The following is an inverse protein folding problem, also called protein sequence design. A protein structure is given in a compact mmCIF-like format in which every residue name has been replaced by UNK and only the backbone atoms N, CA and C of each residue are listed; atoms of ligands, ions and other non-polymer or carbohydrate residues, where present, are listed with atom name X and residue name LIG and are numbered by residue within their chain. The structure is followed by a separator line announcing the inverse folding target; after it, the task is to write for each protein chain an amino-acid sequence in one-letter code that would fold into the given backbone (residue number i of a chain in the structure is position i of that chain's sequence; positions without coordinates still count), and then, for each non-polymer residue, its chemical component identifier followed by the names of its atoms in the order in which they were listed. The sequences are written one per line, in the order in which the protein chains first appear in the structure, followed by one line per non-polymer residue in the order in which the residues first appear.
data_IF_713377531711
#
_entry.id   IF_713377531711
#
_cell.length_a   1.000
_cell.length_b   1.000
_cell.length_c   1.000
_cell.angle_alpha   90.00
_cell.angle_beta   90.00
_cell.angle_gamma   90.00
#
_symmetry.space_group_name_H-M   'P 1'
#
loop_
_entity.id
_entity.type
_entity.pdbx_description
1 polymer ?
#
# COMPACT_ATOMS: atom_id res chain seq x y z
N UNK A 1 32.44 12.64 16.87
CA UNK A 1 31.71 12.07 16.91
C UNK A 1 31.41 10.80 17.11
N UNK A 2 30.45 10.46 17.44
CA UNK A 2 29.89 9.45 17.85
C UNK A 2 29.66 8.47 16.95
N UNK A 3 28.97 9.23 15.76
CA UNK A 3 28.23 8.86 15.01
C UNK A 3 29.45 7.71 14.05
N UNK A 4 30.47 7.96 13.91
CA UNK A 4 31.50 7.88 12.86
C UNK A 4 32.28 6.46 13.98
N UNK A 5 31.80 6.64 14.99
CA UNK A 5 32.61 5.83 16.04
C UNK A 5 31.44 4.51 15.79
N UNK A 6 30.22 4.71 15.83
CA UNK A 6 29.48 3.38 15.98
C UNK A 6 29.56 2.31 14.37
N UNK A 7 29.22 3.54 13.44
CA UNK A 7 29.36 2.71 12.30
C UNK A 7 30.79 2.01 11.75
N UNK A 8 32.03 2.27 12.54
CA UNK A 8 33.49 1.61 12.39
C UNK A 8 33.13 0.52 13.13
N UNK A 9 32.58 0.54 13.94
CA UNK A 9 32.08 -0.83 15.14
C UNK A 9 31.41 -1.64 14.66
N UNK A 10 30.47 -1.05 13.57
CA UNK A 10 29.74 -2.52 12.98
C UNK A 10 30.36 -3.66 12.34
N UNK A 11 29.76 -5.06 12.84
CA UNK A 11 29.99 -5.96 11.26
C UNK A 11 30.53 -5.65 10.27
N UNK A 12 31.35 -5.88 9.37
CA UNK A 12 31.33 -5.40 8.18
C UNK A 12 31.93 -4.04 7.63
N UNK A 13 31.90 -3.10 8.48
CA UNK A 13 32.32 -1.42 8.87
C UNK A 13 31.06 -1.10 8.17
N UNK A 14 31.73 0.40 8.49
CA UNK A 14 30.97 1.31 7.80
C UNK A 14 29.70 1.63 6.99
N UNK A 15 30.74 1.01 5.68
CA UNK A 15 30.18 1.02 4.41
C UNK A 15 29.00 0.09 4.13
N UNK A 16 29.36 -1.19 4.98
CA UNK A 16 28.64 -2.15 4.62
C UNK A 16 27.21 -1.75 5.78
N UNK A 17 27.18 -1.25 6.68
CA UNK A 17 25.75 -0.67 7.33
C UNK A 17 25.22 0.46 6.96
N UNK A 18 25.97 1.33 6.32
CA UNK A 18 25.62 2.45 5.45
C UNK A 18 24.39 1.57 4.24
N UNK A 19 25.56 0.49 3.48
CA UNK A 19 24.72 0.23 2.39
C UNK A 19 23.08 -0.59 2.98
N UNK A 20 23.24 -1.44 3.96
CA UNK A 20 21.71 -1.68 4.54
C UNK A 20 21.01 -0.97 4.70
N UNK A 21 21.28 0.29 5.33
CA UNK A 21 20.49 1.35 5.52
C UNK A 21 19.74 1.52 4.20
N UNK A 22 20.72 2.37 3.12
CA UNK A 22 19.96 2.62 1.99
C UNK A 22 19.28 1.39 1.40
N UNK A 23 19.49 0.61 1.17
CA UNK A 23 18.72 -0.47 0.93
C UNK A 23 17.11 -0.79 1.70
N UNK A 24 17.32 -0.85 2.87
CA UNK A 24 15.93 -0.58 3.92
C UNK A 24 14.99 0.50 3.39
N UNK A 25 15.76 2.33 2.82
CA UNK A 25 14.52 2.92 3.04
C UNK A 25 14.82 2.70 1.47
N UNK A 26 15.31 2.17 0.38
CA UNK A 26 14.65 2.42 -0.62
C UNK A 26 13.83 1.38 -1.21
N UNK A 27 13.66 0.00 -0.38
CA UNK A 27 12.59 -0.83 -0.24
C UNK A 27 11.12 -0.58 -0.28
N UNK A 28 11.56 0.63 1.31
CA UNK A 28 10.41 1.18 2.02
C UNK A 28 9.02 1.98 1.21
N UNK A 29 10.52 2.65 0.58
CA UNK A 29 9.90 4.44 -0.47
C UNK A 29 9.27 3.07 -1.78
N UNK A 30 9.87 2.20 -2.15
CA UNK A 30 9.35 1.91 -3.15
C UNK A 30 7.94 0.58 -2.96
N UNK A 31 7.69 0.33 -1.80
CA UNK A 31 6.36 -0.29 -1.60
C UNK A 31 5.54 0.81 -1.31
N UNK A 32 5.41 1.64 -0.67
CA UNK A 32 4.61 3.05 -0.37
C UNK A 32 4.55 3.98 -1.61
N UNK A 33 5.48 3.79 -3.12
CA UNK A 33 4.95 4.13 -4.15
C UNK A 33 3.94 3.58 -4.57
N UNK A 34 4.21 2.10 -4.77
CA UNK A 34 3.61 1.35 -5.44
C UNK A 34 2.05 1.16 -4.77
N UNK A 35 2.00 1.21 -2.97
CA UNK A 35 0.63 1.35 -2.93
C UNK A 35 -0.29 2.41 -3.42
N UNK A 36 0.35 3.59 -3.56
CA UNK A 36 0.17 4.81 -3.78
C UNK A 36 -0.83 4.87 -4.96
N UNK A 37 -0.05 4.27 -6.23
CA UNK A 37 -0.18 4.26 -7.33
C UNK A 37 -1.56 3.54 -7.64
N UNK A 38 -1.45 2.10 -7.06
CA UNK A 38 -2.56 1.36 -6.85
C UNK A 38 -4.00 2.05 -6.16
N UNK A 39 -3.54 2.84 -5.08
CA UNK A 39 -4.96 3.41 -4.75
C UNK A 39 -5.34 4.50 -5.28
N UNK A 40 -4.73 5.61 -6.01
CA UNK A 40 -5.23 6.35 -7.30
C UNK A 40 -6.11 5.51 -8.30
N UNK A 41 -5.41 4.02 -8.87
CA UNK A 41 -5.88 3.41 -10.20
C UNK A 41 -7.50 3.42 -9.52
N UNK A 42 -7.00 2.34 -8.43
CA UNK A 42 -8.66 2.09 -8.32
C UNK A 42 -9.49 3.50 -7.84
N UNK A 43 -8.97 4.39 -7.23
CA UNK A 43 -9.52 5.75 -6.81
C UNK A 43 -10.42 5.98 -8.35
N UNK A 44 -9.82 6.18 -9.08
CA UNK A 44 -10.08 6.85 -10.39
C UNK A 44 -11.03 5.96 -11.01
N UNK A 45 -10.77 4.56 -11.21
CA UNK A 45 -12.05 3.65 -11.99
C UNK A 45 -13.10 3.76 -10.91
N UNK A 46 -13.37 3.68 -9.90
CA UNK A 46 -14.32 4.39 -8.66
C UNK A 46 -15.25 5.47 -9.44
N UNK A 47 -14.48 6.42 -9.39
CA UNK A 47 -14.49 7.34 -10.12
C UNK A 47 -15.41 7.53 -10.77
N UNK A 48 -15.06 7.00 -12.05
CA UNK A 48 -15.56 6.99 -13.09
C UNK A 48 -16.84 5.80 -13.35
N UNK A 49 -16.51 4.98 -13.17
CA UNK A 49 -17.80 4.05 -13.21
C UNK A 49 -18.73 3.70 -12.28
N UNK A 50 -18.50 4.27 -10.69
CA UNK A 50 -19.49 4.01 -9.41
C UNK A 50 -19.51 5.22 -8.90
N UNK A 51 -19.13 6.43 -9.50
CA UNK A 51 -19.32 7.73 -8.36
C UNK A 51 -20.52 7.63 -7.72
N UNK A 52 -21.65 7.46 -8.73
CA UNK A 52 -23.03 7.35 -8.44
C UNK A 52 -23.69 6.08 -7.54
N UNK A 53 -22.67 5.32 -7.20
CA UNK A 53 -23.22 3.99 -7.05
C UNK A 53 -23.56 4.03 -5.13
N UNK A 54 -24.21 3.32 -4.47
CA UNK A 54 -24.00 3.41 -3.10
C UNK A 54 -23.06 3.30 -2.59
N UNK A 55 -23.21 3.81 -1.52
CA UNK A 55 -21.92 3.49 -0.70
C UNK A 55 -20.04 3.78 -1.22
N UNK A 56 -20.45 5.42 -2.37
CA UNK A 56 -19.22 5.20 -3.05
C UNK A 56 -17.96 6.02 -2.49
N UNK A 57 -18.76 6.76 -1.41
CA UNK A 57 -17.53 7.69 -0.48
C UNK A 57 -17.16 6.68 0.60
N UNK A 58 -17.63 5.69 1.28
CA UNK A 58 -17.67 5.29 2.02
C UNK A 58 -16.37 3.98 1.64
N UNK A 59 -16.55 3.62 0.37
CA UNK A 59 -15.41 2.58 -0.36
C UNK A 59 -14.70 3.17 -0.40
N UNK A 60 -14.34 4.70 -0.83
CA UNK A 60 -13.26 5.51 -0.97
C UNK A 60 -13.06 5.29 0.19
N UNK A 61 -13.42 5.55 1.53
CA UNK A 61 -12.66 5.75 2.65
C UNK A 61 -12.12 4.66 3.17
N UNK A 62 -12.68 3.60 3.47
CA UNK A 62 -12.06 2.10 3.26
C UNK A 62 -10.78 1.91 2.54
N UNK A 63 -10.82 2.14 1.13
CA UNK A 63 -9.61 2.30 0.41
C UNK A 63 -8.73 2.65 0.69
N UNK A 64 -8.66 3.98 1.17
CA UNK A 64 -6.90 5.00 1.68
C UNK A 64 -7.43 4.37 3.12
N UNK A 65 -8.32 3.98 4.08
CA UNK A 65 -7.65 3.45 5.37
C UNK A 65 -7.66 2.19 5.08
N UNK A 66 -6.72 1.47 4.30
CA UNK A 66 -6.50 -0.11 3.88
C UNK A 66 -7.44 -1.05 4.87
N UNK A 67 -8.58 -0.93 4.88
CA UNK A 67 -9.62 -1.82 5.09
C UNK A 67 -10.69 -2.57 4.55
N UNK A 68 -9.77 -3.45 3.87
CA UNK A 68 -10.18 -4.56 2.79
C UNK A 68 -11.20 -5.35 3.11
N UNK A 69 -11.56 -5.31 4.59
CA UNK A 69 -12.93 -6.15 5.33
C UNK A 69 -14.13 -4.96 4.78
N UNK A 70 -14.21 -4.16 4.93
CA UNK A 70 -15.39 -2.93 5.35
C UNK A 70 -15.27 -2.38 3.69
N UNK A 71 -14.19 -2.81 2.60
CA UNK A 71 -14.42 -2.05 1.22
C UNK A 71 -15.18 -3.28 0.61
N UNK A 72 -15.01 -4.82 0.71
CA UNK A 72 -15.73 -5.21 0.14
C UNK A 72 -17.31 -5.71 0.54
N UNK A 73 -17.37 -4.71 1.74
CA UNK A 73 -18.95 -5.10 2.30
C UNK A 73 -19.26 -3.71 1.66
N UNK A 74 -18.84 -2.69 1.48
CA UNK A 74 -19.59 -1.72 0.40
C UNK A 74 -19.46 -1.50 -0.61
N UNK A 75 -19.02 -2.19 -1.66
CA UNK A 75 -18.97 -2.74 -2.85
C UNK A 75 -20.08 -3.65 -3.30
N UNK A 76 -19.91 -4.15 -2.40
CA UNK A 76 -20.96 -5.80 -2.87
C UNK A 76 -22.38 -5.56 -3.17
N UNK A 77 -22.70 -4.22 -3.40
CA UNK A 77 -24.23 -3.95 -4.09
C UNK A 77 -23.82 -3.54 -5.30
N UNK A 78 -22.93 -3.09 -5.93
CA UNK A 78 -22.49 -2.64 -6.82
C UNK A 78 -22.65 -3.78 -8.12
N UNK A 79 -22.64 -3.14 -9.47
CA UNK A 79 -23.11 -4.17 -10.40
C UNK A 79 -21.85 -5.06 -10.62
N UNK A 80 -22.00 -6.71 -11.08
CA UNK A 80 -20.58 -7.38 -11.27
C UNK A 80 -19.58 -7.17 -11.81
N UNK A 81 -19.84 -6.86 -13.12
CA UNK A 81 -18.41 -6.11 -13.44
C UNK A 81 -17.94 -5.05 -13.03
N UNK A 82 -18.34 -4.16 -12.38
CA UNK A 82 -17.71 -2.59 -11.61
C UNK A 82 -17.28 -3.36 -10.13
N UNK A 83 -18.08 -4.29 -9.64
CA UNK A 83 -17.54 -4.79 -8.20
C UNK A 83 -16.60 -5.40 -8.80
N UNK A 84 -16.53 -6.16 -9.36
CA UNK A 84 -15.11 -7.37 -9.66
C UNK A 84 -14.16 -6.52 -10.06
N UNK A 85 -14.07 -5.69 -10.93
CA UNK A 85 -12.98 -4.70 -11.38
C UNK A 85 -11.99 -4.18 -10.24
N UNK A 86 -13.49 -3.00 -9.63
CA UNK A 86 -12.96 -2.14 -8.49
C UNK A 86 -11.80 -3.66 -7.08
N UNK A 87 -12.26 -4.31 -7.06
CA UNK A 87 -11.97 -5.55 -5.92
C UNK A 87 -10.64 -5.96 -7.00
N UNK A 88 -10.20 -6.51 -7.91
CA UNK A 88 -9.06 -6.23 -8.35
C UNK A 88 -8.29 -5.22 -7.91
N UNK A 89 -8.52 -4.19 -8.70
CA UNK A 89 -7.87 -2.76 -8.74
C UNK A 89 -7.32 -2.23 -7.04
N UNK A 90 -8.49 -2.78 -6.11
CA UNK A 90 -8.10 -2.56 -4.33
C UNK A 90 -7.18 -3.66 -4.18
N UNK A 91 -7.36 -4.92 -4.55
CA UNK A 91 -6.08 -5.96 -3.61
C UNK A 91 -4.55 -5.57 -3.90
N UNK A 92 -4.24 -4.23 -4.96
CA UNK A 92 -3.25 -4.12 -5.22
C UNK A 92 -2.89 -3.08 -4.48
N UNK A 93 -4.19 -1.95 -3.61
CA UNK A 93 -3.69 -0.81 -2.80
C UNK A 93 -3.77 -1.92 -1.28
N UNK A 94 -4.46 -2.85 -1.28
CA UNK A 94 -4.28 -3.39 0.04
C UNK A 94 -3.32 -4.58 0.51
N UNK A 95 -1.99 -4.75 -0.62
CA UNK A 95 -0.90 -5.29 -0.35
C UNK A 95 -0.08 -4.85 0.69
N UNK A 96 0.09 -6.04 1.45
CA UNK A 96 0.82 -5.36 2.92
C UNK A 96 2.15 -5.74 3.08
N UNK A 97 3.15 -5.06 3.69
CA UNK A 97 4.15 -5.15 3.28
C UNK A 97 4.84 -6.70 4.24
N UNK A 98 5.80 -7.31 3.50
CA UNK A 98 6.30 -8.61 3.55
C UNK A 98 6.28 -9.17 5.08
N UNK A 99 6.49 -7.85 6.18
CA UNK A 99 6.99 -8.76 7.00
C UNK A 99 5.18 -8.91 7.99
N UNK A 100 4.35 -8.46 7.87
CA UNK A 100 3.02 -8.76 7.69
C UNK A 100 2.45 -10.52 7.65
N UNK A 101 3.16 -10.74 6.77
CA UNK A 101 3.02 -12.09 6.96
C UNK A 101 4.29 -12.84 7.37
N UNK A 102 5.02 -12.55 7.69
CA UNK A 102 6.03 -13.38 8.55
C UNK A 102 5.43 -13.09 10.06
N UNK A 103 4.50 -13.20 10.63
CA UNK A 103 3.69 -13.07 12.33
C UNK A 103 2.80 -14.52 12.08
#
# INVERSE_FOLDING_TARGET
MRHWDWLSQQPGGASVALRKLVDTARRTGEHGDRVRRAQEAAYRFMSTMAGDKPHYEDAIRALFANDPARFEKLIAAWPADVRDHTHILAQRAFQRAPQDRAS
#
